data_IF_609604578166
#
_entry.id   IF_609604578166
#
_cell.length_a   1.000
_cell.length_b   1.000
_cell.length_c   1.000
_cell.angle_alpha   90.00
_cell.angle_beta   90.00
_cell.angle_gamma   90.00
#
_symmetry.space_group_name_H-M   'P 1'
#
loop_
_entity.id
_entity.type
_entity.pdbx_description
1 polymer ?
#
# COMPACT_ATOMS: atom_id res chain seq x y z
N UNK A 1 19.13 0.78 1.93
CA UNK A 1 18.61 -0.48 2.33
C UNK A 1 17.68 -0.45 3.78
N UNK A 2 18.59 -0.27 5.00
CA UNK A 2 17.72 -0.22 6.13
C UNK A 2 16.92 1.16 6.45
N UNK A 3 17.29 2.35 5.79
CA UNK A 3 16.99 3.41 5.99
C UNK A 3 15.28 3.53 4.89
N UNK A 4 15.49 2.77 3.97
CA UNK A 4 13.84 2.44 3.44
C UNK A 4 12.98 1.53 3.95
N UNK A 5 13.71 0.37 4.56
CA UNK A 5 12.79 -0.55 5.59
C UNK A 5 12.19 -0.11 6.48
N UNK A 6 13.47 0.79 7.83
CA UNK A 6 12.79 1.42 8.69
C UNK A 6 11.58 2.46 8.32
N UNK A 7 11.99 3.40 7.29
CA UNK A 7 10.87 4.17 7.05
C UNK A 7 9.47 3.32 6.90
N UNK A 8 9.97 2.70 6.07
CA UNK A 8 8.70 1.73 5.90
C UNK A 8 7.71 1.02 7.30
N UNK A 9 8.57 0.39 8.02
CA UNK A 9 7.89 0.00 9.35
C UNK A 9 7.69 0.92 9.93
N UNK A 10 7.92 2.28 10.58
CA UNK A 10 7.31 3.86 11.04
C UNK A 10 6.14 3.58 10.34
N UNK A 11 6.13 4.07 9.48
CA UNK A 11 5.42 4.48 8.82
C UNK A 11 3.99 3.25 8.46
N UNK A 12 3.93 2.22 8.82
CA UNK A 12 2.97 1.26 9.00
C UNK A 12 2.96 1.38 10.24
N UNK A 13 3.45 1.36 11.30
CA UNK A 13 3.09 1.64 12.78
C UNK A 13 2.45 2.90 13.05
N UNK A 14 2.60 3.86 12.18
CA UNK A 14 1.45 5.29 12.17
C UNK A 14 0.65 5.06 11.59
N UNK A 15 0.29 4.18 10.88
CA UNK A 15 -1.26 3.89 10.29
C UNK A 15 -2.04 3.08 10.91
N UNK A 16 -1.23 2.41 12.13
CA UNK A 16 -1.92 1.00 12.76
C UNK A 16 -2.52 2.04 13.88
N UNK A 17 -1.50 2.69 14.48
CA UNK A 17 -2.07 3.87 15.97
C UNK A 17 -3.02 5.19 15.12
N UNK A 18 -2.72 5.58 14.11
CA UNK A 18 -3.61 5.98 13.37
C UNK A 18 -5.25 5.81 12.97
N UNK A 19 -5.37 4.68 12.91
CA UNK A 19 -7.14 3.92 12.58
C UNK A 19 -7.70 3.44 13.93
N UNK A 20 -6.59 3.14 15.19
CA UNK A 20 -7.80 2.56 16.39
C UNK A 20 -8.33 1.76 16.43
N UNK A 21 -9.29 2.02 16.72
CA UNK A 21 -10.32 0.65 16.56
C UNK A 21 -11.25 0.09 15.00
N UNK A 22 -10.68 1.12 14.19
CA UNK A 22 -11.53 1.06 12.68
C UNK A 22 -12.93 1.65 12.37
N UNK A 23 -13.32 1.70 13.35
CA UNK A 23 -14.28 2.19 13.38
C UNK A 23 -15.22 3.23 12.09
N UNK A 24 -16.37 2.77 11.90
CA UNK A 24 -16.53 3.54 10.18
C UNK A 24 -15.83 3.77 8.95
N UNK A 25 -14.83 3.51 8.97
CA UNK A 25 -13.69 3.39 7.68
C UNK A 25 -14.32 2.14 6.52
N UNK A 26 -14.15 2.70 5.29
CA UNK A 26 -14.22 1.68 4.03
C UNK A 26 -13.46 0.55 4.27
N UNK A 27 -12.71 0.56 4.94
CA UNK A 27 -11.78 -0.49 5.04
C UNK A 27 -10.76 -1.07 4.14
N UNK A 28 -11.36 -0.95 2.72
CA UNK A 28 -10.82 -1.66 1.52
C UNK A 28 -10.57 -0.05 0.41
N UNK A 29 -9.63 -0.49 0.04
CA UNK A 29 -8.99 0.83 -0.97
C UNK A 29 -8.52 0.19 -2.32
N UNK A 30 -9.15 0.42 -3.55
CA UNK A 30 -8.24 0.19 -4.78
C UNK A 30 -8.14 1.03 -5.97
N UNK A 31 -6.91 1.25 -6.47
CA UNK A 31 -6.66 2.61 -7.30
C UNK A 31 -5.81 1.99 -8.39
N UNK A 32 -6.15 2.55 -9.79
CA UNK A 32 -5.41 2.12 -10.84
C UNK A 32 -4.80 3.48 -11.01
N UNK A 33 -3.39 3.72 -11.30
CA UNK A 33 -2.77 5.33 -11.54
C UNK A 33 -2.05 4.76 -12.90
N UNK A 34 -2.38 5.68 -13.69
CA UNK A 34 -0.70 5.76 -15.03
C UNK A 34 0.23 6.80 -14.33
N UNK A 35 1.70 6.58 -14.53
CA UNK A 35 2.04 7.12 -15.15
C UNK A 35 2.87 7.21 -16.78
N UNK A 36 2.26 7.91 -17.50
CA UNK A 36 2.74 7.69 -19.34
C UNK A 36 2.90 6.32 -19.83
N UNK A 37 3.68 5.36 -20.26
CA UNK A 37 2.80 4.69 -20.45
C UNK A 37 3.30 3.50 -18.97
N UNK A 38 3.20 3.79 -18.29
CA UNK A 38 2.77 2.68 -16.95
C UNK A 38 1.75 2.66 -16.28
N UNK A 39 1.17 1.63 -15.83
CA UNK A 39 -0.18 1.77 -14.85
C UNK A 39 0.25 0.38 -13.82
N UNK A 40 -0.05 1.33 -12.53
CA UNK A 40 0.54 0.71 -11.39
C UNK A 40 -1.06 0.00 -10.92
N UNK A 41 -1.33 -0.38 -10.02
CA UNK A 41 -2.55 -0.78 -9.16
C UNK A 41 -1.59 -1.14 -7.38
N UNK A 42 -2.77 -0.64 -6.80
CA UNK A 42 -3.13 -1.10 -4.93
C UNK A 42 -4.49 -1.19 -4.98
N UNK A 43 -3.87 -1.93 -3.73
CA UNK A 43 -5.47 -2.86 -3.20
C UNK A 43 -5.30 -3.27 -1.81
N UNK A 44 -5.73 -2.25 -1.46
CA UNK A 44 -5.58 -2.34 0.20
C UNK A 44 -6.41 -2.90 1.02
N UNK A 45 -6.19 -4.20 2.33
CA UNK A 45 -7.57 -4.17 2.90
C UNK A 45 -6.72 -4.28 4.71
N UNK A 46 -7.56 -3.21 5.09
CA UNK A 46 -7.04 -2.83 6.75
C UNK A 46 -7.77 -3.95 7.37
N UNK A 47 -7.24 -5.22 7.32
CA UNK A 47 -7.89 -6.43 8.08
C UNK A 47 -7.53 -6.29 9.70
N UNK A 48 -5.81 -6.30 10.22
CA UNK A 48 -5.52 -6.35 11.34
C UNK A 48 -4.74 -8.10 10.30
N UNK A 49 -4.81 -8.01 9.60
CA UNK A 49 -3.76 -9.41 8.85
C UNK A 49 -2.45 -8.97 7.95
N UNK A 50 -1.27 -9.41 8.33
CA UNK A 50 -0.32 -8.54 7.14
C UNK A 50 0.13 -9.66 6.03
N UNK A 51 -0.17 -9.39 5.11
CA UNK A 51 0.13 -9.70 3.76
C UNK A 51 0.71 -8.91 2.63
N UNK A 52 1.59 -9.45 1.95
CA UNK A 52 1.70 -8.59 0.66
C UNK A 52 1.95 -9.15 -0.51
N UNK A 53 1.24 -8.67 -1.50
CA UNK A 53 1.66 -9.19 -2.94
C UNK A 53 2.17 -8.39 -3.74
N UNK A 54 3.11 -8.71 -4.09
CA UNK A 54 4.25 -7.52 -4.77
C UNK A 54 4.21 -8.25 -6.77
N UNK A 55 3.48 -7.90 -7.22
CA UNK A 55 4.20 -8.38 -8.79
C UNK A 55 4.45 -7.24 -9.22
N UNK A 56 5.71 -6.57 -9.26
CA UNK A 56 6.00 -5.79 -10.42
C UNK A 56 7.83 -6.30 -10.89
N UNK A 57 7.80 -6.15 -11.88
CA UNK A 57 9.25 -6.14 -12.44
C UNK A 57 10.11 -4.89 -12.67
N UNK A 58 11.04 -4.74 -11.69
CA UNK A 58 11.67 -3.67 -12.19
C UNK A 58 13.13 -3.85 -12.36
N UNK A 59 13.11 -3.71 -13.75
CA UNK A 59 14.40 -4.05 -14.37
C UNK A 59 15.94 -3.16 -14.39
N UNK A 60 15.49 -1.98 -13.95
CA UNK A 60 16.39 -1.41 -13.49
C UNK A 60 17.07 -1.56 -12.50
N UNK A 61 18.12 -2.07 -11.68
CA UNK A 61 18.62 -2.01 -10.91
C UNK A 61 18.57 -0.68 -9.42
N UNK A 62 18.75 0.40 -9.96
CA UNK A 62 18.78 1.41 -9.45
C UNK A 62 17.85 3.30 -10.12
N UNK A 63 17.13 3.76 -9.03
CA UNK A 63 17.04 4.96 -9.66
C UNK A 63 17.65 5.63 -8.63
N UNK A 64 18.80 6.59 -9.38
CA UNK A 64 19.49 7.42 -8.41
C UNK A 64 20.28 6.90 -6.92
N UNK A 65 19.49 7.08 -6.17
CA UNK A 65 20.15 6.59 -5.05
C UNK A 65 19.49 5.21 -4.61
N UNK A 66 18.39 5.12 -5.38
CA UNK A 66 17.67 4.25 -4.73
C UNK A 66 17.52 2.87 -5.12
N UNK A 67 18.02 1.35 -4.53
CA UNK A 67 18.07 0.75 -4.77
C UNK A 67 16.55 -0.17 -5.20
N UNK A 68 16.39 -0.47 -6.75
CA UNK A 68 14.92 -0.75 -6.63
C UNK A 68 14.47 -2.03 -6.01
N UNK A 69 15.62 -2.94 -5.57
CA UNK A 69 15.13 -4.12 -4.67
C UNK A 69 14.47 -3.98 -3.73
N UNK A 70 14.60 -2.39 -2.69
CA UNK A 70 14.26 -1.75 -1.82
C UNK A 70 12.80 -1.59 -1.94
N UNK A 71 12.46 -1.29 -3.01
CA UNK A 71 10.50 -1.03 -3.33
C UNK A 71 9.75 -2.22 -2.62
N UNK A 72 9.99 -3.21 -2.72
CA UNK A 72 9.29 -4.41 -2.46
C UNK A 72 9.16 -4.51 -0.72
N UNK A 73 10.82 -4.35 -0.27
CA UNK A 73 11.05 -4.64 1.26
C UNK A 73 10.03 -3.31 2.06
N UNK A 74 9.84 -1.78 1.31
CA UNK A 74 9.30 -0.95 1.98
C UNK A 74 7.49 -1.24 1.59
N UNK A 75 7.30 -1.77 1.59
CA UNK A 75 6.24 -1.92 1.19
C UNK A 75 5.84 -3.67 1.84
N UNK A 76 6.34 -4.27 2.34
CA UNK A 76 6.35 -5.39 3.16
C UNK A 76 6.25 -4.82 4.52
N UNK A 77 7.21 -3.82 4.76
CA UNK A 77 7.62 -3.54 5.77
C UNK A 77 5.99 -2.69 6.20
N UNK A 78 6.05 -1.85 5.14
CA UNK A 78 4.30 -1.12 5.66
C UNK A 78 3.17 -1.95 6.15
N UNK A 79 2.95 -3.10 5.08
CA UNK A 79 1.94 -4.12 5.34
C UNK A 79 2.09 -5.08 6.29
N UNK A 80 3.23 -5.22 6.82
CA UNK A 80 3.17 -5.92 8.28
C UNK A 80 3.65 -4.96 9.68
N UNK A 81 3.85 -3.83 9.27
CA UNK A 81 3.70 -2.97 10.68
C UNK A 81 2.20 -2.24 11.01
N UNK A 82 1.60 -2.43 9.63
CA UNK A 82 0.25 -1.84 9.71
C UNK A 82 -0.65 -3.03 9.83
N UNK A 83 -0.17 -3.84 9.74
CA UNK A 83 -1.40 -5.33 9.94
C UNK A 83 -2.49 -5.12 8.95
N UNK A 84 -1.99 -4.72 7.83
CA UNK A 84 -2.75 -5.15 6.57
C UNK A 84 -2.62 -6.03 5.39
N UNK A 85 -3.79 -6.34 4.98
CA UNK A 85 -3.18 -7.03 3.27
C UNK A 85 -3.15 -5.72 2.34
N UNK A 86 -1.95 -5.80 1.59
CA UNK A 86 -1.38 -5.22 0.65
C UNK A 86 -0.98 -5.81 -0.62
N UNK A 87 -1.94 -5.67 -1.88
CA UNK A 87 -1.29 -5.92 -3.23
C UNK A 87 -0.86 -4.78 -4.29
N UNK A 88 0.13 -5.05 -4.75
CA UNK A 88 0.93 -4.01 -5.08
C UNK A 88 1.37 -4.65 -6.45
N UNK A 89 1.14 -3.94 -7.97
CA UNK A 89 0.83 -4.76 -9.62
C UNK A 89 0.93 -3.31 -10.34
N UNK A 90 2.07 -4.30 -11.28
CA UNK A 90 2.44 -3.12 -12.06
C UNK A 90 1.48 -3.92 -13.51
N UNK A 91 0.82 -3.39 -14.16
CA UNK A 91 0.01 -4.11 -15.41
C UNK A 91 0.86 -4.23 -16.80
N UNK A 92 1.24 -3.00 -16.71
CA UNK A 92 2.35 -2.81 -18.01
C UNK A 92 3.03 -1.40 -17.79
N UNK A 93 3.82 -1.78 -18.36
CA UNK A 93 5.17 -0.16 -18.28
C UNK A 93 6.88 -0.76 -18.75
N UNK A 94 7.86 0.05 -19.29
CA UNK A 94 9.05 0.05 -19.74
C UNK A 94 10.15 0.86 -18.59
N UNK A 95 9.47 2.14 -18.52
CA UNK A 95 10.25 2.86 -17.50
C UNK A 95 10.42 2.38 -15.85
N UNK A 96 11.26 1.86 -15.14
CA UNK A 96 11.46 1.55 -13.75
C UNK A 96 10.72 2.74 -12.99
N UNK A 97 11.27 3.99 -13.10
CA UNK A 97 11.02 5.07 -12.38
C UNK A 97 9.43 5.30 -12.45
N UNK A 98 8.84 5.09 -13.93
CA UNK A 98 7.71 5.14 -13.90
C UNK A 98 6.60 4.41 -13.27
N UNK A 99 7.06 2.64 -13.65
CA UNK A 99 6.61 2.18 -12.94
C UNK A 99 6.31 2.13 -11.21
N UNK A 100 7.62 2.27 -10.47
CA UNK A 100 7.57 2.83 -9.48
C UNK A 100 6.96 3.88 -8.65
N UNK A 101 6.70 5.02 -9.30
CA UNK A 101 6.01 6.03 -8.61
C UNK A 101 4.40 5.53 -9.06
N UNK A 102 4.06 5.59 -10.28
CA UNK A 102 2.53 4.73 -10.28
C UNK A 102 1.78 3.44 -9.08
N UNK A 103 2.81 2.98 -9.04
CA UNK A 103 2.86 2.21 -7.42
C UNK A 103 2.35 2.88 -6.16
N UNK A 104 3.58 4.41 -5.96
CA UNK A 104 3.60 4.75 -4.56
C UNK A 104 2.20 5.67 -4.76
N UNK A 105 2.21 6.41 -5.85
CA UNK A 105 0.59 7.07 -6.63
C UNK A 105 -0.45 6.70 -5.66
N UNK A 106 -0.64 4.80 -6.34
CA UNK A 106 -1.73 4.13 -6.09
C UNK A 106 -1.84 3.96 -4.73
N UNK A 107 -1.01 3.41 -4.00
CA UNK A 107 -1.02 3.65 -2.91
C UNK A 107 -1.82 4.70 -1.98
N UNK A 108 -1.25 5.30 -2.22
CA UNK A 108 -1.76 7.08 -1.54
C UNK A 108 -2.68 6.90 -1.48
N UNK A 109 -3.38 6.35 -2.85
CA UNK A 109 -4.82 7.14 -3.17
C UNK A 109 -5.97 6.00 -2.63
N UNK A 110 -4.99 4.48 -2.60
CA UNK A 110 -6.20 3.59 -1.93
C UNK A 110 -5.95 3.30 -0.61
N UNK A 111 -5.10 3.57 -0.14
CA UNK A 111 -5.21 4.51 1.38
C UNK A 111 -5.95 5.13 1.68
N UNK A 112 -6.18 6.27 0.96
CA UNK A 112 -7.03 7.47 1.16
C UNK A 112 -8.61 6.71 1.11
N UNK A 113 -8.76 6.09 -0.02
CA UNK A 113 -9.89 5.48 -0.12
C UNK A 113 -10.54 4.61 1.16
N UNK A 114 -9.34 3.77 1.81
CA UNK A 114 -9.50 2.71 2.92
C UNK A 114 -10.16 3.73 4.06
N UNK A 115 -9.32 4.48 4.02
CA UNK A 115 -9.18 4.88 5.76
C UNK A 115 -10.57 6.19 5.96
N UNK A 116 -11.44 6.34 4.46
CA UNK A 116 -12.54 6.65 4.49
C UNK A 116 -13.77 6.78 5.26
N UNK A 117 -14.26 7.90 5.92
CA UNK A 117 -15.27 7.25 7.14
C UNK A 117 -16.29 7.52 6.04
N UNK A 118 -17.38 6.41 6.40
CA UNK A 118 -18.76 6.37 5.51
C UNK A 118 -19.45 6.04 6.69
N UNK A 119 -20.35 7.41 7.00
CA UNK A 119 -21.26 7.61 7.80
C UNK A 119 -22.67 5.99 7.88
N UNK A 120 -23.02 5.49 6.78
CA UNK A 120 -23.76 4.33 6.51
C UNK A 120 -22.89 3.16 6.87
N UNK A 121 -21.49 2.95 7.26
CA UNK A 121 -21.03 2.31 8.01
C UNK A 121 -20.61 2.01 9.52
N UNK A 122 -21.93 1.26 10.96
CA UNK A 122 -21.40 1.73 11.91
C UNK A 122 -21.02 0.35 12.19
N UNK A 123 -19.72 0.90 13.06
CA UNK A 123 -19.00 -0.30 13.59
C UNK A 123 -17.51 -0.21 12.78
N UNK A 124 -17.74 -1.78 12.92
CA UNK A 124 -16.35 -1.71 11.94
C UNK A 124 -16.66 -2.17 10.26
N UNK A 125 -16.16 -2.43 9.23
CA UNK A 125 -17.07 -2.86 8.66
C UNK A 125 -16.15 -4.45 7.77
N UNK A 126 -17.00 -5.35 9.12
CA UNK A 126 -16.98 -6.57 8.77
C UNK A 126 -18.64 -7.93 9.46
N UNK A 127 -18.72 -8.36 8.81
CA UNK A 127 -19.59 -9.45 8.89
C UNK A 127 -19.27 -10.19 10.45
N UNK A 128 -17.91 -10.27 10.62
CA UNK A 128 -17.76 -10.66 12.30
C UNK A 128 -17.97 -9.65 13.19
N UNK A 129 -18.07 -8.67 12.71
CA UNK A 129 -18.03 -6.90 14.03
C UNK A 129 -16.66 -7.13 14.49
N UNK A 130 -15.74 -7.76 13.97
CA UNK A 130 -14.16 -7.10 14.26
C UNK A 130 -13.29 -7.50 13.28
N UNK A 131 -12.25 -6.60 13.24
CA UNK A 131 -11.01 -6.79 12.64
C UNK A 131 -9.43 -6.45 13.42
#
# INVERSE_FOLDING_TARGET
HHTTEDTGIVLGECFKQALGDKQGIERYGTEFVPMDEALGQVSVDLSGRSYLVFDAELTNPRLGGLDTETVEDFFQAVAFAAEMNLHARILYGRNTHHKVESLFKAFGRAMRAAVTINPDIQGVNSTKGVI
#
